data_IF_856550614726
#
_entry.id   IF_856550614726
#
_cell.length_a   1.000
_cell.length_b   1.000
_cell.length_c   1.000
_cell.angle_alpha   90.00
_cell.angle_beta   90.00
_cell.angle_gamma   90.00
#
_symmetry.space_group_name_H-M   'P 1'
#
loop_
_entity.id
_entity.type
_entity.pdbx_description
1 polymer ?
#
# COMPACT_ATOMS: atom_id res chain seq x y z
N UNK A 1 35.72 -8.64 0.88
CA UNK A 1 35.20 -8.39 0.02
C UNK A 1 34.11 -7.80 0.59
N UNK A 2 33.81 -6.92 0.67
CA UNK A 2 32.49 -5.87 1.42
C UNK A 2 31.53 -6.26 0.22
N UNK A 3 30.12 -6.77 0.06
CA UNK A 3 29.13 -6.73 -0.49
C UNK A 3 28.35 -5.81 -0.35
N UNK A 4 28.25 -5.15 -1.48
CA UNK A 4 27.62 -3.57 -1.23
C UNK A 4 26.47 -3.51 -0.71
N UNK A 5 26.06 -2.16 0.29
CA UNK A 5 25.42 -1.94 0.97
C UNK A 5 23.98 -1.85 0.59
N UNK A 6 23.78 -1.72 -0.95
CA UNK A 6 23.00 -1.02 -1.50
C UNK A 6 21.77 -2.54 -1.85
N UNK A 7 22.48 -3.82 -2.37
CA UNK A 7 21.69 -4.63 -2.33
C UNK A 7 21.42 -5.68 -1.43
N UNK A 8 22.22 -4.91 0.06
CA UNK A 8 21.22 -5.32 0.70
C UNK A 8 20.11 -5.07 1.76
N UNK A 9 20.22 -3.21 1.59
CA UNK A 9 18.58 -2.61 1.88
C UNK A 9 17.27 -3.12 0.81
N UNK A 10 17.73 -3.16 -0.50
CA UNK A 10 16.35 -3.65 -1.08
C UNK A 10 15.66 -4.72 -0.71
N UNK A 11 16.26 -5.90 -0.33
CA UNK A 11 15.93 -7.30 0.56
C UNK A 11 15.27 -6.96 1.93
N UNK A 12 15.53 -5.59 2.47
CA UNK A 12 15.15 -5.73 3.97
C UNK A 12 14.39 -4.85 4.17
N UNK A 13 14.10 -3.92 3.42
CA UNK A 13 12.92 -3.10 3.32
C UNK A 13 11.93 -3.81 1.94
N UNK A 14 10.80 -3.79 2.60
CA UNK A 14 9.68 -4.60 1.40
C UNK A 14 8.35 -3.45 1.33
N UNK A 15 7.96 -3.23 0.51
CA UNK A 15 6.92 -2.29 0.44
C UNK A 15 5.30 -3.11 -0.03
N UNK A 16 4.20 -3.55 0.73
CA UNK A 16 3.45 -4.05 0.12
C UNK A 16 1.94 -3.04 0.31
N UNK A 17 1.21 -3.58 -0.75
CA UNK A 17 -0.06 -3.02 -0.84
C UNK A 17 -1.60 -4.06 -1.02
N UNK A 18 -2.60 -3.60 -0.27
CA UNK A 18 -3.83 -4.25 -0.61
C UNK A 18 -3.96 -4.98 -2.11
N UNK A 19 -4.38 -5.96 -1.85
CA UNK A 19 -4.32 -7.04 -3.11
C UNK A 19 -6.14 -6.84 -3.09
N UNK A 20 -7.15 -6.63 -2.07
CA UNK A 20 -8.42 -6.00 -2.40
C UNK A 20 -8.87 -4.89 -3.41
N UNK A 21 -10.10 -5.48 -4.29
CA UNK A 21 -10.66 -4.73 -5.08
C UNK A 21 -11.95 -4.44 -5.10
N UNK A 22 -12.61 -3.31 -5.15
CA UNK A 22 -14.05 -2.74 -4.88
C UNK A 22 -14.05 -1.29 -5.13
N UNK A 23 -15.37 -0.99 -5.63
CA UNK A 23 -15.73 0.61 -6.15
C UNK A 23 -15.37 1.87 -4.61
N UNK A 24 -15.42 1.53 -3.61
CA UNK A 24 -15.88 2.18 -2.78
C UNK A 24 -14.44 2.39 -1.69
N UNK A 25 -13.59 1.40 -1.44
CA UNK A 25 -12.35 1.75 -1.46
C UNK A 25 -11.20 1.81 -1.70
N UNK A 26 -11.33 0.49 -2.80
CA UNK A 26 -10.43 -0.12 -3.33
C UNK A 26 -10.41 0.09 -4.83
N UNK A 27 -10.64 1.35 -5.43
CA UNK A 27 -10.96 1.53 -6.78
C UNK A 27 -9.83 0.98 -7.79
N UNK A 28 -8.71 0.36 -7.57
CA UNK A 28 -7.74 -0.17 -8.42
C UNK A 28 -7.52 -1.00 -8.25
N UNK A 29 -7.18 -2.05 -9.32
CA UNK A 29 -6.57 -3.43 -9.27
C UNK A 29 -5.15 -3.31 -8.55
N UNK A 30 -4.82 -4.85 -8.06
CA UNK A 30 -3.82 -4.68 -7.23
C UNK A 30 -2.29 -4.39 -8.37
N UNK A 31 -2.53 -4.78 -9.43
CA UNK A 31 -1.62 -4.56 -10.53
C UNK A 31 -0.96 -2.61 -10.81
N UNK A 32 -2.27 -2.60 -11.14
CA UNK A 32 -2.10 -1.23 -11.21
C UNK A 32 -2.16 0.06 -9.89
N UNK A 33 -2.08 -0.45 -9.22
CA UNK A 33 -1.67 -0.16 -7.44
C UNK A 33 -0.24 -0.29 -7.51
N UNK A 34 0.39 -1.33 -7.84
CA UNK A 34 1.89 -1.53 -7.70
C UNK A 34 2.68 -0.69 -8.92
N UNK A 35 1.87 -0.66 -9.63
CA UNK A 35 2.55 0.51 -10.96
C UNK A 35 2.49 1.47 -10.47
N UNK A 36 1.69 1.97 -10.22
CA UNK A 36 1.33 3.65 -9.56
C UNK A 36 2.48 4.01 -8.57
N UNK A 37 2.48 2.94 -7.27
CA UNK A 37 3.10 3.19 -6.75
C UNK A 37 4.72 3.22 -6.85
N UNK A 38 5.17 2.59 -7.94
CA UNK A 38 6.28 2.31 -8.62
C UNK A 38 6.75 3.38 -8.99
N UNK A 39 5.52 4.03 -9.61
CA UNK A 39 5.81 5.36 -11.06
C UNK A 39 6.22 6.81 -10.21
N UNK A 40 5.16 6.36 -9.23
CA UNK A 40 5.26 7.64 -8.15
C UNK A 40 6.27 7.69 -7.25
N UNK A 41 6.92 7.05 -6.80
CA UNK A 41 8.30 6.78 -5.98
C UNK A 41 8.79 5.64 -6.46
N UNK A 42 9.66 6.57 -7.85
CA UNK A 42 10.82 5.44 -8.43
C UNK A 42 11.98 5.08 -7.33
N UNK A 43 12.37 6.25 -6.29
CA UNK A 43 13.27 5.69 -5.56
C UNK A 43 13.20 4.37 -4.82
N UNK A 44 11.75 3.86 -4.30
CA UNK A 44 10.92 3.12 -3.78
C UNK A 44 10.77 1.46 -4.62
N UNK A 45 10.74 1.71 -5.90
CA UNK A 45 10.52 1.33 -7.11
C UNK A 45 10.66 -0.83 -7.01
N UNK A 46 11.93 -1.03 -6.47
CA UNK A 46 12.92 -2.26 -6.36
C UNK A 46 11.98 -2.74 -4.93
N UNK A 47 11.46 -1.97 -4.06
CA UNK A 47 11.05 -2.11 -2.61
C UNK A 47 9.80 -2.46 -2.74
N UNK A 48 8.95 -2.33 -3.53
CA UNK A 48 7.47 -2.78 -4.18
C UNK A 48 7.24 -4.20 -4.30
N UNK A 49 6.91 -5.32 -3.87
CA UNK A 49 6.43 -6.03 -3.85
C UNK A 49 5.25 -6.55 -4.60
N UNK A 50 5.30 -7.31 -5.69
CA UNK A 50 3.88 -7.46 -6.65
C UNK A 50 3.95 -9.21 -6.68
N UNK A 51 3.20 -9.65 -5.64
CA UNK A 51 3.17 -11.04 -5.50
C UNK A 51 2.03 -11.49 -5.14
N UNK A 52 1.04 -11.86 -5.80
CA UNK A 52 -0.47 -12.73 -5.28
C UNK A 52 -0.87 -13.38 -4.37
N UNK A 53 0.43 -13.97 -4.30
CA UNK A 53 0.85 -15.24 -3.00
C UNK A 53 0.30 -14.45 -1.55
N UNK A 54 0.94 -13.34 -1.49
CA UNK A 54 1.45 -12.28 -0.53
C UNK A 54 -0.13 -11.28 -0.40
N UNK A 55 -0.63 -12.55 0.10
CA UNK A 55 -2.28 -11.36 0.07
C UNK A 55 -3.03 -11.20 1.54
N UNK A 56 -1.99 -11.58 2.43
CA UNK A 56 -2.63 -11.52 3.91
C UNK A 56 -1.15 -11.89 4.48
N UNK A 57 -0.92 -10.90 5.60
CA UNK A 57 0.39 -10.40 6.90
C UNK A 57 0.72 -11.65 7.38
N UNK A 58 -0.07 -13.14 7.39
CA UNK A 58 0.85 -14.30 8.06
C UNK A 58 1.62 -14.90 7.09
N UNK A 59 1.00 -14.61 5.38
CA UNK A 59 1.54 -15.19 4.45
C UNK A 59 3.20 -14.32 4.25
N UNK A 60 2.74 -13.31 4.42
CA UNK A 60 4.25 -11.83 4.19
C UNK A 60 5.09 -12.53 5.26
N UNK A 61 4.66 -12.87 6.63
CA UNK A 61 5.32 -13.00 7.82
C UNK A 61 5.77 -14.39 7.32
N UNK A 62 5.27 -15.52 6.80
CA UNK A 62 6.01 -17.09 6.82
C UNK A 62 6.91 -16.80 5.62
N UNK A 63 6.74 -15.85 4.78
CA UNK A 63 7.44 -16.11 3.35
C UNK A 63 8.98 -15.15 3.97
N UNK A 64 8.61 -14.05 4.80
CA UNK A 64 9.85 -13.51 5.51
C UNK A 64 10.69 -14.23 6.46
N UNK A 65 10.31 -14.89 7.18
CA UNK A 65 10.82 -16.40 7.89
C UNK A 65 11.51 -17.49 7.25
N UNK A 66 11.06 -17.86 5.99
CA UNK A 66 11.62 -18.79 4.93
C UNK A 66 12.55 -18.14 4.77
N UNK A 67 12.93 -16.89 4.34
CA UNK A 67 14.20 -16.56 3.62
C UNK A 67 14.97 -15.58 5.51
N UNK A 68 15.05 -16.14 6.15
CA UNK A 68 15.73 -16.58 7.24
C UNK A 68 15.45 -14.74 7.87
N UNK A 69 15.27 -14.27 8.09
CA UNK A 69 14.74 -13.02 8.59
C UNK A 69 13.98 -13.45 10.18
N UNK A 70 15.05 -12.99 11.39
CA UNK A 70 14.42 -13.24 12.72
C UNK A 70 14.18 -11.80 13.29
N UNK A 71 14.48 -10.95 12.89
CA UNK A 71 13.95 -9.66 13.49
C UNK A 71 13.59 -8.83 12.50
N UNK A 72 11.90 -8.38 12.87
CA UNK A 72 11.01 -7.55 11.80
C UNK A 72 10.41 -6.17 12.42
N UNK A 73 10.15 -5.17 11.62
CA UNK A 73 9.71 -3.97 11.75
C UNK A 73 8.50 -3.94 10.65
N UNK A 74 7.42 -3.40 11.55
CA UNK A 74 6.37 -3.35 10.59
C UNK A 74 6.08 -1.79 10.79
N UNK A 75 5.51 -1.14 9.73
CA UNK A 75 5.37 0.22 9.24
C UNK A 75 4.13 -0.09 8.59
N UNK A 76 3.25 0.96 9.80
CA UNK A 76 1.14 1.11 8.88
C UNK A 76 0.54 2.47 9.78
N UNK A 77 -0.32 2.69 8.89
CA UNK A 77 -1.21 4.03 9.32
C UNK A 77 -1.53 3.16 11.22
N UNK A 78 -1.35 4.16 11.94
CA UNK A 78 -1.89 4.28 13.50
C UNK A 78 -3.22 3.28 13.52
N UNK A 79 -3.80 3.53 13.03
CA UNK A 79 -5.52 3.13 12.77
C UNK A 79 -5.29 1.80 12.23
N UNK A 80 -4.32 0.91 11.78
CA UNK A 80 -4.62 -0.21 11.55
C UNK A 80 -3.24 -0.98 12.36
N UNK A 81 -2.40 -0.29 12.85
CA UNK A 81 -1.23 -1.27 13.64
C UNK A 81 -1.72 -2.15 14.80
N UNK A 82 -2.84 -1.55 15.26
CA UNK A 82 -2.94 -2.56 16.67
C UNK A 82 -3.60 -4.10 16.22
N UNK A 83 -4.18 -3.82 15.18
CA UNK A 83 -5.05 -4.57 14.60
C UNK A 83 -3.89 -6.00 14.15
N UNK A 84 -3.20 -5.26 13.04
CA UNK A 84 -1.75 -6.29 12.59
C UNK A 84 -1.26 -6.43 13.46
N UNK A 85 -0.62 -5.76 14.99
CA UNK A 85 0.49 -6.35 15.52
C UNK A 85 0.05 -7.55 16.33
N UNK A 86 -1.28 -7.19 16.66
CA UNK A 86 -2.74 -8.30 17.24
C UNK A 86 -2.28 -10.05 16.29
N UNK A 87 -2.64 -9.74 15.30
CA UNK A 87 -3.22 -10.89 14.39
C UNK A 87 -1.43 -11.04 13.98
N UNK A 88 -0.59 -10.73 13.50
CA UNK A 88 0.96 -11.06 13.67
C UNK A 88 1.32 -12.06 14.83
N UNK A 89 1.04 -11.60 16.19
CA UNK A 89 1.60 -11.59 17.40
C UNK A 89 0.96 -13.16 17.31
N UNK A 90 -0.47 -13.19 17.45
CA UNK A 90 -1.08 -14.97 17.61
C UNK A 90 -0.70 -15.63 17.11
N UNK A 91 -0.29 -15.41 15.58
CA UNK A 91 0.13 -16.53 15.30
C UNK A 91 2.24 -16.84 15.28
N UNK A 92 2.44 -15.89 16.10
CA UNK A 92 3.93 -16.19 15.56
C UNK A 92 4.20 -17.64 16.69
N UNK A 93 5.15 -18.73 15.95
CA UNK A 93 5.42 -19.75 16.68
C UNK A 93 4.19 -20.70 16.52
N UNK A 94 3.32 -20.59 16.06
CA UNK A 94 2.26 -21.51 15.85
C UNK A 94 1.72 -22.12 14.81
N UNK A 95 2.21 -23.98 14.49
CA UNK A 95 2.51 -24.40 13.73
C UNK A 95 0.94 -25.27 12.83
N UNK A 96 0.93 -25.63 12.01
CA UNK A 96 -0.17 -26.01 11.36
C UNK A 96 -1.43 -25.22 10.58
N UNK A 97 -0.92 -24.00 10.67
CA UNK A 97 -1.49 -22.71 10.08
C UNK A 97 -1.78 -23.10 8.13
N UNK A 98 -2.37 -22.82 7.50
CA UNK A 98 -2.73 -22.59 5.96
C UNK A 98 -2.02 -21.63 5.32
N UNK A 99 -1.63 -20.43 5.80
CA UNK A 99 -0.82 -19.52 5.69
C UNK A 99 1.02 -19.16 5.81
N UNK A 100 0.98 -20.87 6.25
CA UNK A 100 3.10 -20.64 6.64
C UNK A 100 2.46 -20.86 8.33
N UNK A 101 4.20 -21.16 8.67
CA UNK A 101 5.09 -20.79 9.92
C UNK A 101 5.85 -19.87 9.95
N UNK A 102 5.94 -19.15 10.96
CA UNK A 102 6.89 -18.11 11.24
C UNK A 102 6.93 -18.13 12.67
N UNK A 103 8.33 -17.45 13.00
CA UNK A 103 8.65 -17.38 14.74
C UNK A 103 9.86 -16.04 14.23
N UNK A 104 9.60 -15.19 14.93
CA UNK A 104 10.37 -13.95 14.64
C UNK A 104 10.91 -13.43 16.38
N UNK A 105 12.20 -13.79 16.70
CA UNK A 105 12.69 -13.30 17.58
C UNK A 105 12.33 -11.63 18.24
N UNK A 106 12.37 -11.18 17.53
CA UNK A 106 11.67 -9.75 17.99
C UNK A 106 10.72 -8.63 16.70
N UNK A 107 9.74 -8.38 17.38
CA UNK A 107 8.67 -7.92 16.21
C UNK A 107 8.55 -6.20 16.88
N UNK A 108 9.04 -5.80 15.82
CA UNK A 108 8.50 -3.93 16.25
C UNK A 108 7.14 -3.30 15.38
N UNK A 109 6.84 -2.78 15.79
CA UNK A 109 5.74 -1.71 15.12
C UNK A 109 5.58 -0.28 15.12
N UNK A 110 5.85 -0.42 14.05
CA UNK A 110 5.92 1.84 14.04
C UNK A 110 4.47 2.20 12.89
N UNK A 111 4.34 3.45 14.09
CA UNK A 111 2.99 4.40 13.05
C UNK A 111 3.59 5.21 12.47
N UNK A 112 3.16 5.04 10.63
CA UNK A 112 3.68 5.99 9.68
C UNK A 112 3.07 6.83 10.05
N UNK A 113 2.38 7.79 10.85
CA UNK A 113 1.86 8.59 11.05
C UNK A 113 0.21 8.52 11.17
N UNK A 114 -0.50 9.74 12.31
CA UNK A 114 -1.91 9.21 12.16
C UNK A 114 -2.64 9.84 11.11
N UNK A 115 -3.93 9.62 10.60
CA UNK A 115 -4.64 10.11 9.61
C UNK A 115 -5.57 10.83 10.62
N UNK A 116 -5.37 11.93 10.75
CA UNK A 116 -6.10 12.68 11.00
C UNK A 116 -7.11 13.50 9.78
N UNK A 117 -8.29 13.23 9.93
CA UNK A 117 -8.98 13.58 9.19
C UNK A 117 -9.40 15.20 9.17
N UNK A 118 -8.85 15.76 8.33
CA UNK A 118 -9.17 17.55 8.47
C UNK A 118 -7.89 18.24 8.60
N UNK A 119 -6.82 17.83 8.34
CA UNK A 119 -5.91 18.65 8.86
C UNK A 119 -4.89 18.85 6.98
N UNK A 120 -4.48 20.08 7.16
CA UNK A 120 -4.37 20.73 5.71
C UNK A 120 -2.78 20.42 5.52
N UNK A 121 -2.41 19.57 5.89
CA UNK A 121 -0.88 19.07 5.74
C UNK A 121 -0.65 17.94 5.12
N UNK A 122 0.61 17.49 4.96
CA UNK A 122 1.63 16.04 4.32
C UNK A 122 0.35 14.94 5.43
N UNK A 123 0.51 15.13 6.31
CA UNK A 123 0.18 14.26 7.56
C UNK A 123 -1.08 14.09 7.57
N UNK A 124 -1.77 14.66 6.89
CA UNK A 124 -3.70 14.51 7.18
C UNK A 124 -4.01 13.75 5.93
N UNK A 125 -3.67 13.57 4.91
CA UNK A 125 -4.07 12.81 3.45
C UNK A 125 -4.21 11.35 3.65
N UNK A 126 -5.31 11.17 3.48
CA UNK A 126 -5.71 10.09 3.25
C UNK A 126 -6.48 9.23 1.95
N UNK A 127 -6.33 8.38 1.52
CA UNK A 127 -7.42 7.85 0.42
C UNK A 127 -8.29 7.75 0.41
N UNK A 128 -8.97 7.92 1.81
CA UNK A 128 -10.30 8.43 2.29
C UNK A 128 -10.78 9.67 0.90
N UNK A 129 -9.48 11.06 0.89
CA UNK A 129 -9.48 12.14 0.74
C UNK A 129 -10.02 12.23 -0.87
N UNK A 130 -8.25 11.40 -1.42
CA UNK A 130 -8.35 11.32 -2.88
C UNK A 130 -9.17 10.89 -3.58
N UNK A 131 -10.04 9.89 -2.94
CA UNK A 131 -11.10 9.23 -3.42
C UNK A 131 -12.72 10.30 -3.79
N UNK A 132 -12.64 10.88 -2.57
CA UNK A 132 -13.82 12.05 -2.22
C UNK A 132 -13.29 13.23 -3.39
N UNK A 133 -12.20 13.58 -4.05
CA UNK A 133 -11.58 14.67 -4.71
C UNK A 133 -12.33 13.88 -6.00
N UNK A 134 -11.80 12.95 -6.48
CA UNK A 134 -12.12 11.89 -7.38
C UNK A 134 -13.17 12.12 -7.73
N UNK A 135 -14.36 11.55 -7.05
CA UNK A 135 -15.52 11.69 -6.95
C UNK A 135 -16.31 13.10 -7.27
N UNK A 136 -15.90 13.72 -6.36
CA UNK A 136 -16.34 15.20 -7.06
C UNK A 136 -15.75 15.89 -8.08
N UNK A 137 -14.65 15.41 -9.00
CA UNK A 137 -14.51 15.73 -10.42
C UNK A 137 -13.31 16.83 -10.00
N UNK A 138 -12.73 17.47 -9.09
CA UNK A 138 -11.73 17.83 -8.07
C UNK A 138 -10.01 17.33 -8.93
N UNK A 139 -9.39 17.62 -9.93
CA UNK A 139 -8.41 16.78 -10.24
C UNK A 139 -7.26 17.67 -9.41
N UNK A 140 -7.25 18.82 -9.51
CA UNK A 140 -6.39 19.59 -8.66
C UNK A 140 -5.83 19.15 -7.04
N UNK A 141 -7.24 19.40 -6.56
CA UNK A 141 -7.40 18.59 -4.99
C UNK A 141 -6.60 17.55 -5.22
N UNK A 142 -7.27 16.33 -6.09
CA UNK A 142 -6.66 15.04 -6.35
C UNK A 142 -5.13 15.40 -6.18
N UNK A 143 -4.39 15.78 -7.36
CA UNK A 143 -3.10 15.81 -7.54
C UNK A 143 -2.52 15.91 -6.48
N UNK A 144 -2.80 17.29 -5.83
CA UNK A 144 -2.01 18.21 -4.08
C UNK A 144 -2.35 16.63 -3.26
N UNK A 145 -3.11 16.16 -2.86
CA UNK A 145 -3.89 15.13 -2.29
C UNK A 145 -3.26 14.05 -1.96
N UNK A 146 -2.84 13.75 -3.64
CA UNK A 146 -1.86 12.37 -3.61
C UNK A 146 -0.83 12.40 -3.99
N UNK A 147 -0.24 13.52 -4.41
CA UNK A 147 1.48 14.31 -4.19
C UNK A 147 2.18 13.18 -5.88
N UNK A 148 1.29 13.17 -6.29
CA UNK A 148 1.33 11.90 -7.83
C UNK A 148 1.91 12.87 -8.63
N UNK A 149 1.90 14.19 -8.96
CA UNK A 149 2.94 14.62 -9.49
C UNK A 149 2.52 14.75 -11.18
N UNK A 150 2.88 14.74 -11.96
CA UNK A 150 3.03 13.81 -13.66
C UNK A 150 2.38 12.96 -13.93
N UNK A 151 2.28 11.99 -12.51
CA UNK A 151 0.85 10.84 -12.85
C UNK A 151 0.21 10.97 -12.31
N UNK A 152 -0.67 12.47 -11.63
CA UNK A 152 -2.20 12.79 -11.25
C UNK A 152 -3.12 12.25 -12.19
N UNK A 153 -3.24 12.91 -13.51
CA UNK A 153 -4.43 12.33 -14.52
C UNK A 153 -4.09 11.11 -14.82
N UNK A 154 -3.44 10.14 -15.10
CA UNK A 154 -3.62 9.05 -15.38
C UNK A 154 -4.49 8.33 -14.05
N UNK A 155 -3.58 8.52 -12.66
CA UNK A 155 -3.68 8.00 -11.45
C UNK A 155 -5.48 8.36 -11.15
N UNK A 156 -5.84 10.00 -11.44
CA UNK A 156 -7.29 10.34 -11.22
C UNK A 156 -8.31 9.19 -12.59
N UNK A 157 -8.00 9.60 -13.66
CA UNK A 157 -8.87 8.64 -14.47
C UNK A 157 -9.11 7.43 -14.12
N UNK A 158 -7.83 6.51 -13.93
CA UNK A 158 -8.01 5.07 -13.21
C UNK A 158 -8.79 5.43 -12.36
N UNK A 159 -8.74 5.93 -11.27
CA UNK A 159 -9.63 5.92 -9.70
C UNK A 159 -10.91 6.03 -10.35
N UNK A 160 -11.24 7.30 -11.00
CA UNK A 160 -12.92 7.40 -11.42
C UNK A 160 -13.30 6.20 -12.02
N UNK A 161 -12.53 5.56 -13.10
CA UNK A 161 -12.68 4.35 -13.74
C UNK A 161 -13.04 3.31 -12.73
N UNK A 162 -12.55 2.77 -11.58
CA UNK A 162 -12.33 2.19 -10.60
C UNK A 162 -13.69 2.24 -9.77
N UNK A 163 -13.90 3.81 -9.57
CA UNK A 163 -15.03 4.03 -8.76
C UNK A 163 -16.40 4.04 -9.34
N UNK A 164 -16.70 3.80 -11.17
CA UNK A 164 -17.20 3.29 -12.04
C UNK A 164 -18.20 4.41 -11.90
N UNK A 165 -17.42 5.96 -12.15
CA UNK A 165 -17.50 7.10 -12.63
C UNK A 165 -17.38 7.34 -14.18
N UNK A 166 -17.94 7.42 -15.05
CA UNK A 166 -17.60 7.65 -16.59
C UNK A 166 -17.92 9.08 -16.89
N UNK A 167 -16.63 9.39 -17.50
CA UNK A 167 -16.35 10.75 -17.84
C UNK A 167 -17.36 10.92 -19.50
N UNK A 168 -18.90 10.52 -19.69
CA UNK A 168 -19.10 10.59 -20.98
C UNK A 168 -19.19 12.29 -20.91
N UNK A 169 -18.32 13.15 -21.60
CA UNK A 169 -18.62 14.06 -21.63
C UNK A 169 -19.57 13.41 -23.13
N UNK A 170 -20.92 13.93 -23.05
CA UNK A 170 -21.68 13.77 -24.03
C UNK A 170 -20.62 14.33 -25.99
N UNK A 171 -20.39 13.61 -26.48
CA UNK A 171 -20.77 14.09 -27.90
C UNK A 171 -21.71 13.97 -28.44
N UNK A 172 -22.43 14.54 -28.20
CA UNK A 172 -23.98 14.81 -29.02
C UNK A 172 -23.50 15.00 -30.42
N UNK A 173 -23.56 14.18 -31.44
CA UNK A 173 -23.64 14.19 -32.62
C UNK A 173 -25.18 14.93 -32.75
N UNK A 174 -25.26 15.94 -33.29
CA UNK A 174 -26.01 16.30 -34.34
C UNK A 174 -25.80 15.84 -35.80
#
# INVERSE_FOLDING_TARGET
RQVSSAASDVYKRQIYTSQTQDAKKNPLDYSTKVSFIRNIHPEFANNVVENTDMNTLPKICSSLHERGFNHITFVAGSDRLDMMSKLIKDYNGVEGKGHGYYKFETMNFNSSGQREDGSDGVEGISGTMARADAANGDINKFAQHTGAGEHADALYAAVRKGMGINDNTGENDE
#
